data_IF_617746808754
#
_entry.id   IF_617746808754
#
_cell.length_a   1.000
_cell.length_b   1.000
_cell.length_c   1.000
_cell.angle_alpha   90.00
_cell.angle_beta   90.00
_cell.angle_gamma   90.00
#
_symmetry.space_group_name_H-M   'P 1'
#
loop_
_entity.id
_entity.type
_entity.pdbx_description
1 polymer ?
#
# COMPACT_ATOMS: atom_id res chain seq x y z
N UNK A 1 -21.35 -11.20 -32.06
CA UNK A 1 -19.91 -10.37 -31.60
C UNK A 1 -20.47 -9.16 -30.81
N UNK A 2 -20.43 -8.88 -29.36
CA UNK A 2 -20.19 -7.68 -28.39
C UNK A 2 -19.18 -8.06 -27.38
N UNK A 3 -17.80 -7.67 -27.65
CA UNK A 3 -16.84 -8.25 -26.84
C UNK A 3 -16.89 -7.38 -25.34
N UNK A 4 -17.08 -8.02 -24.01
CA UNK A 4 -17.51 -7.53 -23.06
C UNK A 4 -15.86 -7.31 -22.95
N UNK A 5 -15.87 -6.18 -22.58
CA UNK A 5 -14.08 -5.51 -22.12
C UNK A 5 -13.72 -6.63 -20.78
N UNK A 6 -12.66 -6.92 -21.34
CA UNK A 6 -12.07 -7.93 -20.07
C UNK A 6 -11.66 -6.68 -18.51
N UNK A 7 -12.36 -6.87 -17.14
CA UNK A 7 -12.21 -6.26 -16.19
C UNK A 7 -10.83 -7.23 -16.19
N UNK A 8 -9.94 -6.52 -15.90
CA UNK A 8 -8.43 -7.07 -15.92
C UNK A 8 -8.45 -6.43 -13.76
N UNK A 9 -9.24 -7.07 -13.20
CA UNK A 9 -8.94 -7.19 -11.73
C UNK A 9 -7.20 -7.69 -11.73
N UNK A 10 -6.20 -6.70 -11.87
CA UNK A 10 -4.63 -6.26 -11.58
C UNK A 10 -4.92 -6.65 -10.19
N UNK A 11 -5.18 -8.09 -9.63
CA UNK A 11 -4.72 -8.56 -8.15
C UNK A 11 -3.02 -8.43 -8.24
N UNK A 12 -2.54 -7.39 -7.16
CA UNK A 12 -1.34 -7.01 -6.60
C UNK A 12 -1.05 -7.34 -5.42
N UNK A 13 -0.32 -8.04 -4.91
CA UNK A 13 -0.43 -8.02 -3.38
C UNK A 13 -1.01 -9.32 -2.72
N UNK A 14 -0.65 -10.30 -1.75
CA UNK A 14 -1.89 -10.36 -0.63
C UNK A 14 -1.79 -9.41 -0.32
N UNK A 15 -3.78 -8.55 -0.95
CA UNK A 15 -4.23 -7.56 -0.08
C UNK A 15 -4.97 -8.34 1.32
N UNK A 16 -4.89 -9.32 1.36
CA UNK A 16 -5.23 -9.98 2.74
C UNK A 16 -4.33 -9.66 4.04
N UNK A 17 -3.13 -9.76 3.85
CA UNK A 17 -2.05 -9.90 4.78
C UNK A 17 -1.90 -7.72 4.93
N UNK A 18 -1.84 -7.22 3.96
CA UNK A 18 -1.88 -5.75 4.34
C UNK A 18 -3.12 -5.10 4.61
N UNK A 19 -3.96 -5.52 4.73
CA UNK A 19 -5.39 -5.46 4.73
C UNK A 19 -5.35 -5.89 6.59
N UNK A 20 -4.63 -6.29 7.09
CA UNK A 20 -5.17 -7.25 8.60
C UNK A 20 -3.91 -6.52 8.67
N UNK A 21 -2.08 -6.08 8.75
CA UNK A 21 -1.25 -5.50 9.09
C UNK A 21 -2.26 -3.61 9.13
N UNK A 22 -2.42 -3.36 8.43
CA UNK A 22 -3.52 -2.03 8.39
C UNK A 22 -4.27 -1.87 9.63
N UNK A 23 -5.30 -2.93 9.53
CA UNK A 23 -6.48 -3.12 10.43
C UNK A 23 -5.85 -3.08 12.23
N UNK A 24 -5.31 -3.98 12.18
CA UNK A 24 -4.17 -4.23 13.41
C UNK A 24 -3.76 -3.22 14.00
N UNK A 25 -2.36 -1.93 12.87
CA UNK A 25 -2.04 -0.93 13.56
C UNK A 25 -2.43 0.13 13.35
N UNK A 26 -3.43 0.20 12.93
CA UNK A 26 -4.19 2.07 13.00
C UNK A 26 -5.62 2.00 13.97
N UNK A 27 -5.93 0.06 14.09
CA UNK A 27 -7.46 0.07 14.71
C UNK A 27 -8.44 0.40 13.76
N UNK A 28 -8.36 0.85 12.47
CA UNK A 28 -9.33 1.25 11.52
C UNK A 28 -9.46 0.12 10.52
N UNK A 29 -10.65 -0.13 10.17
CA UNK A 29 -11.38 -0.96 8.82
C UNK A 29 -10.18 -1.01 7.23
N UNK A 30 -9.69 -1.86 7.19
CA UNK A 30 -8.43 -0.87 6.06
C UNK A 30 -9.47 -0.88 4.72
N UNK A 31 -10.14 -1.41 4.47
CA UNK A 31 -11.07 -1.51 3.80
C UNK A 31 -12.67 -0.93 4.12
N UNK A 32 -13.04 0.60 4.03
CA UNK A 32 -12.74 1.43 2.32
C UNK A 32 -11.46 2.14 3.19
N UNK A 33 -11.50 2.34 4.52
CA UNK A 33 -10.72 3.54 4.75
C UNK A 33 -9.50 3.88 4.12
N UNK A 34 -8.68 2.73 4.04
CA UNK A 34 -7.15 3.11 3.04
C UNK A 34 -7.55 2.97 1.66
N UNK A 35 -8.15 1.82 1.47
CA UNK A 35 -8.30 1.14 -0.13
C UNK A 35 -8.58 2.15 -1.05
N UNK A 36 -9.68 2.77 -0.74
CA UNK A 36 -10.30 3.90 -1.20
C UNK A 36 -9.70 5.38 -1.13
N UNK A 37 -8.67 5.27 -0.53
CA UNK A 37 -8.03 6.57 -0.24
C UNK A 37 -7.16 7.39 -1.08
N UNK A 38 -7.58 8.86 -1.21
CA UNK A 38 -6.70 9.81 -1.87
C UNK A 38 -6.22 9.06 -3.43
N UNK A 39 -5.03 9.58 -4.25
CA UNK A 39 -5.05 9.23 -5.64
C UNK A 39 -3.98 8.46 -5.61
N UNK A 40 -3.12 7.46 -4.57
CA UNK A 40 -1.94 6.69 -4.85
C UNK A 40 -2.59 5.72 -3.64
N UNK A 41 -3.53 5.14 -2.63
CA UNK A 41 -4.07 4.48 -2.25
C UNK A 41 -5.35 3.43 -3.02
N UNK A 42 -5.76 4.46 -4.00
CA UNK A 42 -6.91 4.17 -4.88
C UNK A 42 -6.26 3.51 -6.35
N UNK A 43 -6.87 3.45 -7.45
CA UNK A 43 -6.22 3.25 -8.31
C UNK A 43 -5.87 4.21 -9.69
N UNK A 44 -5.96 5.44 -8.93
CA UNK A 44 -5.38 6.43 -9.79
C UNK A 44 -3.78 6.02 -10.20
N UNK A 45 -3.53 7.16 -11.88
CA UNK A 45 -2.66 6.49 -12.24
C UNK A 45 -1.43 7.80 -12.52
N UNK A 46 -2.27 8.95 -11.54
CA UNK A 46 -1.68 10.76 -12.09
C UNK A 46 -1.55 11.22 -10.62
N UNK A 47 -1.41 12.49 -10.58
CA UNK A 47 -1.20 13.75 -9.30
C UNK A 47 -0.20 13.26 -8.39
N UNK A 48 -0.25 14.00 -7.31
CA UNK A 48 0.54 13.73 -6.29
C UNK A 48 -0.46 14.10 -5.83
N UNK A 49 0.45 13.22 -4.74
CA UNK A 49 -0.17 12.57 -2.93
C UNK A 49 -0.77 13.71 -2.21
N UNK A 50 -2.35 13.49 -1.71
CA UNK A 50 -3.09 14.89 -1.27
C UNK A 50 -2.47 14.80 0.19
N UNK A 51 -2.27 13.92 0.84
CA UNK A 51 -1.33 14.28 2.43
C UNK A 51 -0.48 12.95 2.51
N UNK A 52 0.09 13.12 3.93
CA UNK A 52 1.14 11.87 4.13
C UNK A 52 0.25 10.21 4.06
N UNK A 53 -0.63 10.12 4.72
CA UNK A 53 -1.54 8.92 4.19
C UNK A 53 -1.34 8.41 2.83
N UNK A 54 -1.67 9.34 1.63
CA UNK A 54 -1.20 9.05 0.09
C UNK A 54 0.08 8.96 -0.26
N UNK A 55 0.68 9.41 0.96
CA UNK A 55 2.30 9.21 0.67
C UNK A 55 2.48 7.96 0.80
N UNK A 56 2.24 7.69 2.49
CA UNK A 56 2.37 5.84 2.62
C UNK A 56 2.35 5.18 1.13
N UNK A 57 1.15 5.12 0.17
CA UNK A 57 0.44 4.28 -0.50
C UNK A 57 1.43 4.75 -2.17
N UNK A 58 2.11 5.95 -1.82
CA UNK A 58 2.74 6.13 -2.93
C UNK A 58 4.14 5.43 -2.83
N UNK A 59 4.88 5.23 -1.63
CA UNK A 59 5.79 4.71 -1.49
C UNK A 59 5.72 3.25 -1.09
N UNK A 60 4.70 2.43 -1.06
CA UNK A 60 4.06 1.20 -1.25
C UNK A 60 4.20 0.57 -2.46
N UNK A 61 3.80 1.33 -3.53
CA UNK A 61 3.58 1.23 -4.90
C UNK A 61 4.86 1.17 -5.27
N UNK A 62 5.78 2.20 -4.96
CA UNK A 62 7.26 2.20 -5.26
C UNK A 62 8.17 0.85 -4.95
N UNK A 63 7.54 0.70 -3.74
CA UNK A 63 8.45 -0.44 -2.97
C UNK A 63 8.33 -1.90 -3.78
N UNK A 64 6.62 -2.31 -4.32
CA UNK A 64 6.33 -3.39 -5.29
C UNK A 64 7.35 -2.92 -6.66
N UNK A 65 6.44 -2.10 -7.16
CA UNK A 65 8.00 -1.56 -8.26
C UNK A 65 9.50 -2.34 -8.37
N UNK A 66 9.99 -1.99 -7.13
CA UNK A 66 11.15 -2.66 -7.16
C UNK A 66 11.58 -3.95 -6.57
N UNK A 67 10.41 -4.84 -6.12
CA UNK A 67 10.68 -6.36 -5.89
C UNK A 67 10.74 -6.89 -7.94
N UNK A 68 11.94 -7.67 -7.92
CA UNK A 68 11.80 -8.11 -9.30
C UNK A 68 11.86 -9.38 -9.27
N UNK A 69 11.81 -10.31 -10.29
CA UNK A 69 11.73 -11.53 -10.51
C UNK A 69 10.56 -12.75 -9.44
N UNK A 70 9.53 -11.56 -8.82
CA UNK A 70 8.84 -12.21 -7.73
C UNK A 70 6.98 -12.12 -8.24
N UNK A 71 6.44 -13.29 -7.25
CA UNK A 71 4.91 -13.42 -8.22
C UNK A 71 4.71 -11.96 -6.80
N UNK A 72 3.92 -10.90 -7.71
CA UNK A 72 3.37 -10.18 -6.19
C UNK A 72 2.25 -10.38 -5.22
N UNK A 73 1.24 -10.93 -6.28
CA UNK A 73 0.15 -11.46 -5.73
C UNK A 73 -0.02 -13.49 -4.73
N UNK A 74 1.59 -12.90 -4.02
CA UNK A 74 1.88 -14.39 -3.09
C UNK A 74 1.50 -13.78 -1.91
N UNK A 75 1.07 -14.74 -1.31
CA UNK A 75 0.50 -14.80 0.21
C UNK A 75 2.01 -15.18 1.31
N UNK A 76 2.47 -14.47 1.88
CA UNK A 76 3.24 -14.38 3.00
C UNK A 76 3.38 -14.36 4.87
N UNK A 77 4.03 -14.86 5.36
CA UNK A 77 3.71 -15.24 7.18
C UNK A 77 4.10 -13.65 7.36
N UNK A 78 3.53 -13.62 7.92
CA UNK A 78 4.03 -12.68 9.63
C UNK A 78 3.33 -12.89 11.06
N UNK A 79 3.71 -12.15 11.99
CA UNK A 79 3.53 -11.38 13.04
C UNK A 79 3.00 -10.47 13.31
N UNK A 80 2.22 -10.24 14.62
CA UNK A 80 1.74 -8.87 15.25
C UNK A 80 1.81 -9.04 16.45
N UNK A 81 2.69 -8.23 17.12
CA UNK A 81 2.60 -7.91 18.98
C UNK A 81 3.17 -6.60 18.76
N UNK A 82 2.18 -6.45 20.27
CA UNK A 82 2.42 -4.69 21.12
C UNK A 82 2.60 -4.11 19.56
N UNK A 83 2.19 -3.69 18.64
CA UNK A 83 2.47 -2.81 17.78
C UNK A 83 3.26 -2.92 16.38
N UNK A 84 4.12 -4.21 16.56
CA UNK A 84 5.53 -4.54 15.86
C UNK A 84 4.89 -6.13 15.13
N UNK A 85 5.31 -5.14 13.82
CA UNK A 85 5.12 -6.61 12.44
C UNK A 85 6.27 -7.23 12.17
N UNK A 86 6.51 -8.83 12.31
CA UNK A 86 7.55 -9.23 12.02
C UNK A 86 7.17 -10.42 10.74
N UNK A 87 8.31 -10.31 9.85
CA UNK A 87 8.04 -11.19 8.41
C UNK A 87 8.75 -12.11 8.72
N UNK A 88 8.01 -13.17 8.61
CA UNK A 88 8.13 -14.57 8.84
C UNK A 88 8.82 -15.81 7.95
N UNK A 89 8.05 -15.68 6.53
CA UNK A 89 7.99 -16.33 5.04
C UNK A 89 9.99 -16.79 5.22
N UNK A 90 10.48 -18.12 4.88
CA UNK A 90 11.70 -18.08 4.43
C UNK A 90 11.90 -17.84 3.24
N UNK A 91 10.92 -17.36 2.01
CA UNK A 91 11.17 -17.13 1.03
C UNK A 91 11.52 -15.88 0.59
N UNK A 92 12.12 -15.79 -0.38
CA UNK A 92 13.26 -14.06 -0.41
C UNK A 92 11.85 -12.72 -1.03
N UNK A 93 10.80 -13.57 -2.13
CA UNK A 93 9.50 -12.69 -2.43
C UNK A 93 9.13 -12.34 -1.18
N UNK A 94 8.69 -13.35 -0.63
CA UNK A 94 7.56 -13.49 0.62
C UNK A 94 8.05 -12.01 1.52
N UNK A 95 8.98 -12.45 1.67
CA UNK A 95 9.91 -11.51 2.42
C UNK A 95 9.73 -10.00 1.83
N UNK A 96 10.45 -9.87 0.84
CA UNK A 96 10.34 -8.38 0.26
C UNK A 96 8.89 -7.68 0.06
N UNK A 97 8.20 -8.51 0.01
CA UNK A 97 6.81 -7.99 -0.23
C UNK A 97 6.20 -7.50 1.26
N UNK A 98 5.79 -8.69 2.37
CA UNK A 98 5.97 -8.61 3.93
C UNK A 98 6.38 -6.99 4.12
N UNK A 99 8.18 -6.99 3.82
CA UNK A 99 8.77 -5.89 4.19
C UNK A 99 7.47 -4.40 4.01
N UNK A 100 7.55 -4.20 2.54
CA UNK A 100 6.83 -3.42 1.45
C UNK A 100 5.24 -3.43 2.40
N UNK A 101 5.09 -4.51 2.79
CA UNK A 101 3.40 -3.99 3.68
C UNK A 101 3.89 -3.49 5.22
N UNK A 102 4.62 -4.11 5.55
CA UNK A 102 5.41 -3.30 7.18
C UNK A 102 5.44 -2.19 7.30
N UNK A 103 5.98 -1.49 6.13
CA UNK A 103 7.08 -0.18 6.32
C UNK A 103 5.58 0.62 5.52
N UNK A 104 4.57 0.38 4.61
CA UNK A 104 3.52 1.20 4.35
C UNK A 104 2.56 0.78 5.57
N UNK A 105 2.25 -0.10 6.68
CA UNK A 105 1.46 -0.06 7.61
C UNK A 105 2.05 1.31 8.81
N UNK A 106 3.23 0.80 9.16
CA UNK A 106 3.64 1.69 9.76
C UNK A 106 4.04 3.35 9.28
N UNK A 107 4.17 3.65 7.87
CA UNK A 107 3.98 5.13 7.83
C UNK A 107 2.39 5.11 7.74
N UNK A 108 1.29 4.62 7.35
CA UNK A 108 -0.03 4.60 7.67
C UNK A 108 -0.13 5.42 9.38
N UNK A 109 0.51 4.59 10.17
CA UNK A 109 0.65 4.61 11.82
C UNK A 109 0.79 5.97 12.02
N UNK A 110 2.06 6.39 11.87
CA UNK A 110 2.36 7.77 11.89
C UNK A 110 1.98 8.85 11.17
N UNK A 111 1.00 8.73 10.12
CA UNK A 111 -0.22 9.60 9.60
C UNK A 111 -1.24 9.90 10.09
N UNK A 112 -1.69 9.06 11.38
CA UNK A 112 -2.98 9.32 11.54
C UNK A 112 -3.65 10.70 12.27
N UNK A 113 -2.42 11.42 12.77
CA UNK A 113 -3.05 12.75 12.84
C UNK A 113 -3.74 13.36 12.38
N UNK A 114 -2.59 13.28 10.59
CA UNK A 114 -3.10 13.77 9.71
C UNK A 114 -4.63 13.24 8.56
N UNK A 115 -4.83 12.13 9.27
CA UNK A 115 -5.46 11.23 8.20
C UNK A 115 -6.83 12.45 8.10
N UNK A 116 -7.27 12.18 6.61
CA UNK A 116 -8.45 13.24 6.33
C UNK A 116 -9.64 12.49 5.88
N UNK A 117 -10.68 11.91 6.70
CA UNK A 117 -11.80 11.21 6.15
C UNK A 117 -12.64 11.55 4.82
N UNK A 118 -12.22 12.65 4.41
CA UNK A 118 -12.71 13.48 2.91
C UNK A 118 -12.28 12.81 1.47
N UNK A 119 -11.11 12.52 2.04
CA UNK A 119 -9.92 11.91 1.06
C UNK A 119 -10.44 10.65 0.98
N UNK A 120 -11.24 9.98 1.47
CA UNK A 120 -11.91 7.79 1.34
C UNK A 120 -12.62 8.57 0.50
N UNK A 121 -13.08 7.41 -0.71
CA UNK A 121 -13.45 7.07 -2.07
C UNK A 121 -13.35 8.55 -2.85
N UNK A 122 -12.14 9.20 -2.69
CA UNK A 122 -11.51 10.17 -3.59
C UNK A 122 -11.91 10.49 -5.35
N UNK A 123 -11.99 11.29 -6.16
CA UNK A 123 -12.54 10.84 -7.16
C UNK A 123 -10.97 10.83 -8.07
N UNK A 124 -10.67 9.63 -8.94
CA UNK A 124 -9.69 9.58 -9.36
C UNK A 124 -9.31 10.77 -10.77
N UNK A 125 -10.56 11.17 -10.95
CA UNK A 125 -10.27 12.57 -12.21
C UNK A 125 -9.80 13.67 -11.42
N UNK A 126 -10.27 13.97 -10.19
CA UNK A 126 -9.03 14.92 -9.35
C UNK A 126 -7.90 14.78 -8.91
N UNK A 127 -7.29 13.83 -9.07
CA UNK A 127 -5.88 13.93 -9.13
C UNK A 127 -5.37 14.08 -10.39
N UNK A 128 -4.96 15.50 -9.84
CA UNK A 128 -3.95 16.31 -10.72
C UNK A 128 -2.49 16.48 -10.39
N UNK A 129 -1.85 16.94 -11.77
CA UNK A 129 -0.99 17.33 -11.52
C UNK A 129 0.55 15.76 -12.33
N UNK A 130 1.51 15.80 -12.57
CA UNK A 130 2.27 14.96 -12.84
C UNK A 130 2.46 13.38 -12.00
N UNK A 131 2.66 12.49 -12.38
CA UNK A 131 2.66 11.41 -11.38
C UNK A 131 4.22 11.37 -10.67
N UNK A 132 3.91 11.48 -9.10
CA UNK A 132 5.15 11.50 -7.91
C UNK A 132 6.36 10.44 -8.75
N UNK A 133 7.77 10.92 -9.23
CA UNK A 133 8.40 9.62 -9.51
C UNK A 133 8.94 8.80 -8.18
N UNK A 134 9.38 7.53 -8.36
CA UNK A 134 9.80 6.84 -7.13
C UNK A 134 11.43 7.16 -7.18
N UNK A 135 11.88 7.96 -5.61
CA UNK A 135 12.70 7.99 -5.25
C UNK A 135 13.85 6.84 -4.61
N UNK A 136 15.12 6.42 -5.20
CA UNK A 136 15.29 5.13 -4.75
C UNK A 136 16.01 4.79 -3.30
N UNK A 137 15.24 6.03 -2.68
CA UNK A 137 16.01 6.03 -0.86
C UNK A 137 14.88 5.49 -0.64
N UNK A 138 14.08 4.43 -0.25
CA UNK A 138 13.71 3.65 0.64
C UNK A 138 14.35 2.92 1.22
N UNK A 139 15.19 3.32 2.10
CA UNK A 139 16.30 2.65 2.71
C UNK A 139 15.42 1.32 3.56
N UNK A 140 15.01 0.38 3.64
CA UNK A 140 14.54 -0.85 4.27
C UNK A 140 14.90 -1.00 5.31
N UNK A 141 16.53 -0.17 5.60
CA UNK A 141 17.15 -0.49 6.88
C UNK A 141 16.62 0.25 7.99
N UNK A 142 15.64 1.51 7.83
CA UNK A 142 15.83 2.58 9.00
C UNK A 142 14.31 2.62 9.51
N UNK A 143 13.72 1.23 9.06
CA UNK A 143 12.32 1.34 10.33
C UNK A 143 12.53 0.40 11.65
N UNK A 144 12.15 0.93 12.88
CA UNK A 144 12.49 0.18 14.31
C UNK A 144 11.26 -1.36 14.28
#
# INVERSE_FOLDING_TARGET
PKGLVQWVIVVQGSIYELRNMVQESTGQPAVPNYSTYGCYCSSARRGLPLDETDRCCHNHKCCHSQIRNCKLNSTYSYSFWDGIIRCISEDPCEQQLCQCDKIATYCMTHSLASYNKLYRYYPTQECVGAKMECKETLDLSASP
#
